data_IF_399489812576
#
_entry.id   IF_399489812576
#
_cell.length_a   1.000
_cell.length_b   1.000
_cell.length_c   1.000
_cell.angle_alpha   90.00
_cell.angle_beta   90.00
_cell.angle_gamma   90.00
#
_symmetry.space_group_name_H-M   'P 1'
#
loop_
_entity.id
_entity.type
_entity.pdbx_description
1 polymer ?
#
# COMPACT_ATOMS: atom_id res chain seq x y z
N UNK A 1 25.39 -8.23 13.00
CA UNK A 1 24.49 -9.32 11.84
C UNK A 1 23.68 -8.14 10.72
N UNK A 2 23.88 -8.88 9.71
CA UNK A 2 23.36 -7.58 8.42
C UNK A 2 22.24 -8.24 8.58
N UNK A 3 20.87 -7.45 8.14
CA UNK A 3 19.92 -7.90 8.42
C UNK A 3 19.59 -8.31 6.75
N UNK A 4 19.82 -10.01 6.52
CA UNK A 4 19.26 -10.46 5.14
C UNK A 4 18.20 -9.88 4.82
N UNK A 5 18.33 -9.15 3.38
CA UNK A 5 17.23 -8.67 3.17
C UNK A 5 16.09 -10.03 2.59
N UNK A 6 14.80 -9.60 3.10
CA UNK A 6 14.07 -10.64 2.33
C UNK A 6 13.94 -10.47 1.13
N UNK A 7 13.38 -11.52 0.11
CA UNK A 7 12.99 -11.31 -0.95
C UNK A 7 11.88 -11.07 -0.68
N UNK A 8 11.80 -10.27 -2.11
CA UNK A 8 10.87 -9.36 -2.33
C UNK A 8 9.67 -10.72 -4.00
N UNK A 9 8.36 -10.92 -3.40
CA UNK A 9 7.23 -11.45 -4.45
C UNK A 9 6.38 -10.12 -5.08
N UNK A 10 6.52 -9.77 -6.47
CA UNK A 10 5.30 -9.22 -6.80
C UNK A 10 4.14 -10.19 -7.19
N UNK A 11 3.16 -9.87 -6.84
CA UNK A 11 1.94 -10.36 -7.23
C UNK A 11 0.75 -9.21 -8.64
N UNK A 12 0.55 -9.66 -9.63
CA UNK A 12 0.40 -8.74 -10.45
C UNK A 12 -0.35 -9.10 -11.45
N UNK A 13 -1.82 -8.30 -11.52
CA UNK A 13 -2.56 -8.70 -12.61
C UNK A 13 -2.91 -8.33 -14.09
N UNK A 14 -3.05 -9.45 -14.96
CA UNK A 14 -2.85 -9.00 -15.95
C UNK A 14 -4.20 -8.58 -16.86
N UNK A 15 -4.40 -7.46 -17.66
CA UNK A 15 -5.49 -7.16 -18.36
C UNK A 15 -4.92 -7.06 -20.03
N UNK A 16 -6.10 -7.51 -21.23
CA UNK A 16 -5.71 -6.84 -22.15
C UNK A 16 -5.17 -6.05 -22.91
N UNK A 17 -4.39 -5.12 -22.47
CA UNK A 17 -3.64 -4.25 -22.65
C UNK A 17 -2.44 -3.34 -21.54
N UNK A 18 -1.86 -2.60 -22.05
CA UNK A 18 -0.62 -2.04 -21.32
C UNK A 18 0.05 -2.96 -19.77
N UNK A 19 0.27 -4.20 -19.95
CA UNK A 19 0.65 -4.91 -19.22
C UNK A 19 2.26 -4.43 -19.02
N UNK A 20 2.70 -3.88 -20.06
CA UNK A 20 4.12 -2.97 -19.47
C UNK A 20 4.65 -2.23 -18.32
N UNK A 21 3.25 -1.83 -17.74
CA UNK A 21 2.74 -1.39 -16.17
C UNK A 21 3.84 -2.42 -15.17
N UNK A 22 3.04 -3.28 -15.76
CA UNK A 22 3.57 -4.36 -14.49
C UNK A 22 5.32 -5.09 -14.10
N UNK A 23 5.73 -4.81 -15.63
CA UNK A 23 7.02 -5.06 -16.23
C UNK A 23 7.92 -3.83 -15.82
N UNK A 24 7.62 -2.87 -15.32
CA UNK A 24 7.96 -1.90 -15.22
C UNK A 24 8.19 -1.43 -13.51
N UNK A 25 6.87 -1.39 -13.28
CA UNK A 25 6.92 -1.62 -11.56
C UNK A 25 8.17 -2.88 -11.01
N UNK A 26 8.01 -3.87 -11.35
CA UNK A 26 9.12 -5.02 -11.38
C UNK A 26 10.40 -4.68 -11.31
N UNK A 27 10.73 -4.42 -12.57
CA UNK A 27 12.11 -3.99 -12.82
C UNK A 27 12.56 -2.63 -11.53
N UNK A 28 11.60 -1.51 -11.68
CA UNK A 28 11.87 -0.70 -10.70
C UNK A 28 12.60 -0.50 -8.89
N UNK A 29 11.44 -2.01 -8.39
CA UNK A 29 11.35 -2.19 -7.30
C UNK A 29 12.51 -3.70 -7.45
N UNK A 30 12.93 -3.97 -8.20
CA UNK A 30 14.02 -4.93 -8.67
C UNK A 30 13.51 -6.51 -7.55
N UNK A 31 12.77 -6.53 -7.82
CA UNK A 31 11.62 -7.92 -7.33
C UNK A 31 12.18 -9.29 -7.81
N UNK A 32 12.21 -10.53 -6.76
CA UNK A 32 13.01 -11.47 -6.98
C UNK A 32 12.71 -12.55 -7.41
N UNK A 33 11.04 -12.01 -7.22
CA UNK A 33 10.03 -13.57 -8.54
C UNK A 33 8.84 -12.55 -8.68
N UNK A 34 8.42 -12.70 -9.61
CA UNK A 34 6.41 -12.07 -10.32
C UNK A 34 5.90 -13.25 -10.34
N UNK A 35 4.27 -13.45 -10.12
CA UNK A 35 3.58 -14.18 -9.74
C UNK A 35 2.09 -13.30 -10.43
N UNK A 36 1.91 -13.84 -11.98
CA UNK A 36 1.10 -13.12 -12.37
C UNK A 36 -0.62 -13.91 -12.39
N UNK A 37 -1.45 -13.48 -12.19
CA UNK A 37 -3.21 -13.56 -12.24
C UNK A 37 -3.57 -12.98 -13.35
N UNK A 38 -3.68 -14.21 -14.46
CA UNK A 38 -4.38 -13.77 -15.69
C UNK A 38 -5.44 -14.53 -15.92
N UNK A 39 -6.15 -13.76 -17.56
CA UNK A 39 -6.83 -14.56 -18.09
C UNK A 39 -6.67 -15.71 -18.94
N UNK A 40 -7.55 -16.52 -19.27
CA UNK A 40 -7.48 -17.22 -20.91
C UNK A 40 -7.31 -16.32 -21.95
N UNK A 41 -7.72 -14.95 -21.77
CA UNK A 41 -7.69 -14.02 -23.01
C UNK A 41 -6.27 -13.34 -23.30
N UNK A 42 -5.68 -13.98 -21.90
CA UNK A 42 -4.30 -12.94 -21.96
C UNK A 42 -3.61 -13.96 -22.15
N UNK A 43 -3.90 -15.64 -22.46
CA UNK A 43 -2.48 -16.26 -22.54
C UNK A 43 -1.50 -16.13 -23.59
N UNK A 44 -1.28 -15.33 -24.55
CA UNK A 44 -0.45 -14.70 -25.60
C UNK A 44 0.56 -13.92 -25.04
N UNK A 45 -0.21 -12.82 -23.86
CA UNK A 45 0.53 -11.58 -23.74
C UNK A 45 1.44 -12.16 -22.52
N UNK A 46 0.50 -13.28 -22.17
CA UNK A 46 1.44 -13.86 -20.68
C UNK A 46 2.37 -14.50 -21.12
N UNK A 47 2.49 -15.17 -22.56
CA UNK A 47 3.56 -15.90 -22.99
C UNK A 47 4.87 -15.09 -23.28
N UNK A 48 4.66 -14.08 -24.30
CA UNK A 48 5.06 -12.82 -24.09
C UNK A 48 6.05 -12.03 -23.05
N UNK A 49 5.13 -11.72 -22.32
CA UNK A 49 6.06 -11.11 -21.15
C UNK A 49 6.60 -12.46 -19.81
N UNK A 50 6.24 -13.70 -20.32
CA UNK A 50 7.37 -14.66 -19.54
C UNK A 50 8.97 -14.71 -19.87
N UNK A 51 8.82 -14.47 -21.28
CA UNK A 51 9.77 -14.09 -21.87
C UNK A 51 10.88 -13.57 -21.94
N UNK A 52 10.22 -11.65 -21.16
CA UNK A 52 10.69 -10.68 -20.72
C UNK A 52 11.14 -10.91 -19.48
N UNK A 53 10.32 -11.25 -18.63
CA UNK A 53 11.22 -11.67 -17.25
C UNK A 53 12.10 -12.80 -17.11
N UNK A 54 12.29 -13.54 -17.95
CA UNK A 54 13.11 -14.53 -17.93
C UNK A 54 14.24 -14.12 -18.30
N UNK A 55 14.47 -13.11 -19.54
CA UNK A 55 15.23 -12.34 -20.13
C UNK A 55 16.36 -11.87 -19.00
N UNK A 56 15.46 -11.36 -17.91
CA UNK A 56 15.85 -10.36 -17.20
C UNK A 56 16.07 -11.14 -15.64
N UNK A 57 16.26 -12.62 -15.85
CA UNK A 57 16.05 -13.66 -14.66
C UNK A 57 15.64 -12.95 -13.50
N UNK A 58 13.85 -12.75 -14.02
CA UNK A 58 13.30 -13.01 -13.06
C UNK A 58 12.23 -13.83 -13.40
N UNK A 59 12.39 -15.02 -12.29
CA UNK A 59 11.56 -15.70 -12.20
C UNK A 59 9.34 -15.91 -11.92
N UNK A 60 9.05 -16.11 -13.12
CA UNK A 60 7.89 -15.65 -13.69
C UNK A 60 6.75 -17.09 -13.21
N UNK A 61 6.06 -16.78 -12.68
CA UNK A 61 4.52 -17.61 -12.63
C UNK A 61 3.27 -17.38 -12.87
N UNK A 62 2.25 -17.99 -13.58
CA UNK A 62 0.93 -17.58 -14.09
C UNK A 62 0.15 -18.13 -13.49
N UNK A 63 -0.79 -17.82 -12.70
CA UNK A 63 -2.10 -18.35 -12.50
C UNK A 63 -3.97 -17.85 -12.82
N UNK A 64 -4.21 -18.57 -14.29
CA UNK A 64 -5.23 -18.31 -14.92
C UNK A 64 -6.24 -18.40 -13.97
N UNK A 65 -7.61 -17.32 -13.96
CA UNK A 65 -8.66 -17.15 -13.25
C UNK A 65 -9.77 -16.92 -13.92
N UNK A 66 -11.14 -17.05 -13.73
CA UNK A 66 -12.42 -16.53 -13.76
C UNK A 66 -12.64 -14.95 -14.10
N UNK A 67 -12.36 -13.91 -14.28
CA UNK A 67 -11.87 -12.29 -14.24
C UNK A 67 -13.45 -12.27 -14.04
N UNK A 68 -14.41 -12.65 -13.95
CA UNK A 68 -15.84 -12.07 -13.65
C UNK A 68 -15.92 -12.56 -11.90
N UNK A 69 -15.51 -13.41 -11.64
CA UNK A 69 -15.73 -14.28 -10.52
C UNK A 69 -14.77 -13.81 -9.72
N UNK A 70 -15.11 -12.53 -8.73
CA UNK A 70 -14.40 -12.00 -7.67
C UNK A 70 -13.71 -13.38 -6.46
N UNK A 71 -14.66 -13.57 -6.05
CA UNK A 71 -14.59 -14.82 -4.66
C UNK A 71 -13.22 -15.92 -5.22
N UNK A 72 -13.40 -16.43 -6.70
CA UNK A 72 -12.17 -16.96 -7.14
C UNK A 72 -11.03 -16.59 -7.63
N UNK A 73 -10.86 -14.95 -7.90
CA UNK A 73 -9.93 -14.45 -7.94
C UNK A 73 -8.68 -13.99 -6.38
N UNK A 74 -9.85 -13.77 -5.48
CA UNK A 74 -9.43 -13.47 -3.94
C UNK A 74 -8.28 -14.41 -3.83
N UNK A 75 -10.01 -15.73 -3.98
CA UNK A 75 -8.95 -16.91 -3.18
C UNK A 75 -7.71 -17.74 -3.99
N UNK A 76 -7.26 -17.31 -5.51
CA UNK A 76 -6.33 -17.53 -6.36
C UNK A 76 -5.13 -17.00 -5.52
N UNK A 77 -5.56 -15.43 -5.05
CA UNK A 77 -4.37 -14.16 -4.92
C UNK A 77 -3.96 -14.98 -3.78
N UNK A 78 -5.16 -15.39 -2.22
CA UNK A 78 -4.76 -15.77 -0.87
C UNK A 78 -3.78 -16.90 -0.91
N UNK A 79 -3.87 -17.62 -1.65
CA UNK A 79 -3.73 -18.85 -2.35
C UNK A 79 -2.13 -19.24 -2.53
N UNK A 80 -1.88 -17.98 -3.55
CA UNK A 80 -0.52 -17.41 -3.92
C UNK A 80 0.35 -17.01 -2.85
N UNK A 81 -0.43 -15.87 -2.08
CA UNK A 81 0.54 -15.29 -0.73
C UNK A 81 0.80 -16.81 0.20
N UNK A 82 -0.08 -17.33 0.29
CA UNK A 82 0.78 -18.93 1.63
C UNK A 82 1.29 -19.87 0.91
N UNK A 83 1.21 -19.49 -0.52
CA UNK A 83 2.51 -20.35 -0.68
C UNK A 83 3.58 -20.12 -0.90
N UNK A 84 3.58 -18.28 -1.12
CA UNK A 84 5.22 -18.11 -0.83
C UNK A 84 5.17 -17.10 0.32
N UNK A 85 4.88 -17.82 1.90
CA UNK A 85 5.05 -17.23 3.04
C UNK A 85 6.64 -16.49 3.29
N UNK A 86 7.50 -17.30 2.85
CA UNK A 86 8.71 -16.64 2.99
C UNK A 86 9.24 -15.16 2.18
N UNK A 87 8.32 -14.91 1.45
CA UNK A 87 8.61 -13.41 0.73
C UNK A 87 8.10 -12.40 1.27
N UNK A 88 8.46 -11.36 1.20
CA UNK A 88 7.82 -9.98 1.06
C UNK A 88 7.24 -9.75 -0.07
N UNK A 89 5.81 -9.62 0.45
CA UNK A 89 4.87 -9.47 -0.64
C UNK A 89 4.75 -8.21 -1.40
N UNK A 90 4.41 -7.72 -2.26
CA UNK A 90 3.84 -6.44 -2.73
C UNK A 90 2.69 -6.80 -4.01
N UNK A 91 1.99 -5.65 -4.24
CA UNK A 91 0.59 -6.32 -4.85
C UNK A 91 0.76 -5.20 -6.19
N UNK A 92 0.76 -5.49 -7.63
CA UNK A 92 0.53 -4.64 -8.30
C UNK A 92 -0.60 -4.85 -9.22
N UNK A 93 -1.30 -3.44 -8.54
CA UNK A 93 -3.03 -3.70 -9.28
C UNK A 93 -2.82 -2.59 -10.63
N UNK A 94 -1.72 -2.44 -11.04
CA UNK A 94 -2.03 -1.41 -12.76
C UNK A 94 -3.16 -2.12 -13.78
N UNK A 95 -2.83 -3.49 -13.51
CA UNK A 95 -3.57 -3.76 -14.98
C UNK A 95 -4.57 -4.59 -14.21
N UNK A 96 -5.83 -5.72 -15.52
CA UNK A 96 -6.32 -6.25 -15.25
C UNK A 96 -7.87 -5.94 -15.22
N UNK A 97 -8.93 -6.76 -15.45
CA UNK A 97 -9.94 -6.46 -14.63
C UNK A 97 -10.28 -5.29 -13.58
N UNK A 98 -11.80 -5.11 -13.25
CA UNK A 98 -11.80 -4.27 -11.99
C UNK A 98 -11.65 -5.07 -10.55
N UNK A 99 -12.79 -6.56 -11.28
CA UNK A 99 -12.82 -7.45 -10.20
C UNK A 99 -11.63 -8.17 -9.86
N UNK A 100 -10.52 -8.65 -10.81
CA UNK A 100 -9.13 -8.69 -10.46
C UNK A 100 -7.96 -7.73 -10.03
N UNK A 101 -8.21 -6.12 -10.02
CA UNK A 101 -7.81 -5.49 -9.40
C UNK A 101 -8.58 -5.22 -7.51
N UNK A 102 -10.16 -5.55 -7.93
CA UNK A 102 -10.38 -5.17 -6.70
C UNK A 102 -9.98 -6.28 -5.78
N UNK A 103 -10.24 -8.10 -6.06
CA UNK A 103 -10.04 -8.89 -5.65
C UNK A 103 -7.96 -8.64 -5.05
N UNK A 104 -7.10 -8.15 -5.90
CA UNK A 104 -5.84 -8.20 -5.23
C UNK A 104 -5.89 -6.80 -4.35
N UNK A 105 -6.57 -5.39 -4.43
CA UNK A 105 -6.52 -4.73 -3.38
C UNK A 105 -6.99 -5.11 -2.25
N UNK A 106 -7.81 -5.95 -1.96
CA UNK A 106 -8.63 -6.90 -0.90
C UNK A 106 -7.89 -7.59 -0.13
N UNK A 107 -6.88 -8.36 -0.87
CA UNK A 107 -6.24 -9.63 -0.49
C UNK A 107 -4.66 -8.75 -0.05
N UNK A 108 -4.08 -7.47 -0.51
CA UNK A 108 -3.36 -6.72 -0.17
C UNK A 108 -3.13 -5.93 1.24
N UNK A 109 -4.73 -5.87 1.45
CA UNK A 109 -5.45 -5.39 2.57
C UNK A 109 -4.81 -6.56 3.41
N UNK A 110 -5.78 -7.52 3.51
CA UNK A 110 -5.69 -8.34 4.58
C UNK A 110 -4.24 -8.97 4.93
N UNK A 111 -3.02 -8.87 4.22
CA UNK A 111 -2.07 -9.29 4.37
C UNK A 111 -1.47 -7.76 4.70
N UNK A 112 -1.67 -7.23 4.77
CA UNK A 112 -0.86 -6.07 5.23
C UNK A 112 0.17 -5.44 3.99
N UNK A 113 -0.12 -5.65 2.78
CA UNK A 113 1.09 -5.74 1.47
C UNK A 113 0.84 -4.40 1.21
N UNK A 114 1.81 -3.72 0.46
CA UNK A 114 2.10 -2.21 -0.23
C UNK A 114 1.26 -2.78 -1.46
N UNK A 115 0.34 -1.86 -1.35
CA UNK A 115 -0.39 -1.89 -3.37
C UNK A 115 0.85 -1.04 -4.46
N UNK A 116 1.09 -1.56 -5.41
CA UNK A 116 1.51 -0.44 -6.24
C UNK A 116 0.95 -0.28 -7.54
N UNK A 117 0.91 1.17 -7.96
CA UNK A 117 -0.18 1.84 -8.72
C UNK A 117 1.00 1.84 -10.43
N UNK A 118 0.96 1.97 -11.43
CA UNK A 118 1.44 2.77 -12.29
C UNK A 118 0.61 3.55 -13.09
N UNK A 119 0.87 4.70 -13.26
CA UNK A 119 -0.13 5.64 -13.83
C UNK A 119 0.59 5.57 -15.48
N UNK A 120 -0.64 6.45 -16.47
CA UNK A 120 0.18 6.18 -18.23
C UNK A 120 1.31 7.05 -18.31
N UNK A 121 1.79 7.88 -17.22
CA UNK A 121 3.04 8.26 -17.74
C UNK A 121 3.82 7.23 -16.94
N UNK A 122 4.18 6.12 -16.59
CA UNK A 122 4.66 5.56 -16.07
C UNK A 122 5.72 5.80 -14.13
N UNK A 123 4.48 6.81 -13.63
CA UNK A 123 4.90 7.13 -12.36
C UNK A 123 4.42 5.78 -11.65
N UNK A 124 5.07 5.62 -10.70
CA UNK A 124 5.16 4.77 -9.34
C UNK A 124 4.07 5.15 -8.11
N UNK A 125 3.48 4.83 -8.14
CA UNK A 125 2.63 5.05 -6.95
C UNK A 125 2.43 4.11 -5.43
N UNK A 126 3.51 3.95 -4.53
CA UNK A 126 2.72 3.33 -3.61
C UNK A 126 1.46 3.27 -2.13
N UNK A 127 0.79 2.69 -2.63
CA UNK A 127 -0.85 3.08 -1.66
C UNK A 127 -0.02 2.00 -0.47
N UNK A 128 0.15 2.97 0.43
CA UNK A 128 0.21 2.14 1.87
C UNK A 128 -1.24 0.78 2.61
N UNK A 129 -0.63 -0.14 2.87
CA UNK A 129 -1.94 -0.57 3.60
C UNK A 129 -3.10 -0.01 4.85
N UNK A 130 -4.00 -0.02 4.57
CA UNK A 130 -5.24 0.23 5.74
C UNK A 130 -4.73 -0.16 6.59
N UNK A 131 -4.35 -1.13 7.22
CA UNK A 131 -3.72 -1.79 8.54
C UNK A 131 -2.96 -0.94 9.09
N UNK A 132 -1.94 0.28 8.72
CA UNK A 132 -1.34 0.94 8.95
C UNK A 132 -2.13 2.36 9.25
N UNK A 133 -3.38 2.15 9.05
CA UNK A 133 -4.52 3.45 9.20
C UNK A 133 -5.10 3.27 10.37
N UNK A 134 -4.92 2.40 11.20
CA UNK A 134 -5.78 2.77 12.69
C UNK A 134 -5.24 4.10 13.65
N UNK A 135 -6.35 5.31 12.92
CA UNK A 135 -6.24 6.61 13.93
C UNK A 135 -6.48 6.39 15.42
N UNK A 136 -5.40 6.26 16.02
CA UNK A 136 -5.98 5.83 17.66
C UNK A 136 -6.03 7.24 18.23
N UNK A 137 -6.65 7.64 19.37
CA UNK A 137 -6.93 8.66 20.03
C UNK A 137 -5.50 9.34 19.75
N UNK A 138 -4.19 9.17 20.27
CA UNK A 138 -3.19 9.82 20.19
C UNK A 138 -3.02 10.32 18.91
N UNK A 139 -3.41 9.94 18.03
CA UNK A 139 -2.07 9.74 16.42
C UNK A 139 -3.43 10.56 16.18
N UNK A 140 -5.07 10.35 16.61
CA UNK A 140 -6.08 11.78 16.20
C UNK A 140 -5.99 13.41 16.49
N UNK A 141 -5.41 12.74 18.06
CA UNK A 141 -5.03 14.15 18.82
C UNK A 141 -3.53 15.03 18.15
N UNK A 142 -2.97 14.13 17.33
CA UNK A 142 -1.72 14.66 16.57
C UNK A 142 -2.21 15.35 15.89
N UNK A 143 -3.01 14.60 14.68
CA UNK A 143 -3.28 15.80 13.39
C UNK A 143 -4.24 16.83 13.79
N UNK A 144 -4.88 16.86 15.10
CA UNK A 144 -5.81 17.72 15.39
C UNK A 144 -4.85 19.03 15.76
N UNK A 145 -3.76 18.81 16.49
CA UNK A 145 -2.89 19.77 16.32
C UNK A 145 -2.43 20.45 14.90
N UNK A 146 -2.07 19.42 14.41
CA UNK A 146 -1.46 19.63 13.52
C UNK A 146 -2.26 20.70 12.57
N UNK A 147 -3.73 20.35 12.21
CA UNK A 147 -4.75 20.99 11.50
C UNK A 147 -4.81 22.52 12.75
N UNK A 148 -5.05 22.44 13.89
CA UNK A 148 -5.13 24.03 14.40
C UNK A 148 -3.51 25.04 14.18
N UNK A 149 -2.71 24.38 13.95
CA UNK A 149 -1.25 25.00 13.70
C UNK A 149 -1.03 25.19 12.01
N UNK A 150 -2.17 24.83 11.18
CA UNK A 150 -2.12 25.60 9.96
C UNK A 150 -1.63 24.02 9.00
N UNK A 151 -1.13 23.01 10.02
CA UNK A 151 -0.91 22.13 9.19
C UNK A 151 0.47 21.36 9.33
N UNK A 152 1.49 22.22 9.59
CA UNK A 152 2.67 22.05 10.39
C UNK A 152 2.95 22.41 11.44
N UNK A 153 4.24 21.40 12.12
CA UNK A 153 4.62 21.54 13.37
C UNK A 153 6.47 21.36 12.75
N UNK A 154 7.28 22.73 13.56
CA UNK A 154 8.59 22.44 13.51
C UNK A 154 9.51 21.89 14.21
N UNK A 155 8.67 21.09 15.30
CA UNK A 155 8.82 20.11 16.48
C UNK A 155 8.36 18.98 16.69
N UNK A 156 8.92 18.15 17.21
CA UNK A 156 7.78 17.17 17.85
C UNK A 156 7.67 17.10 19.34
N UNK A 157 8.91 17.95 19.44
CA UNK A 157 8.85 18.21 21.53
C UNK A 157 7.49 19.09 21.37
N UNK A 158 7.23 20.08 20.75
CA UNK A 158 6.06 21.05 20.92
C UNK A 158 4.82 19.83 20.40
N UNK A 159 4.71 19.07 19.36
CA UNK A 159 3.61 18.14 19.13
C UNK A 159 3.43 17.41 20.20
N UNK A 160 4.82 16.71 20.80
CA UNK A 160 4.55 15.90 22.44
C UNK A 160 4.05 16.85 23.78
N UNK A 161 4.45 17.76 23.80
CA UNK A 161 4.02 18.62 24.76
C UNK A 161 2.23 19.18 24.59
N UNK A 162 2.04 19.57 23.85
CA UNK A 162 0.61 19.70 23.73
C UNK A 162 -0.35 18.26 23.13
N UNK A 163 0.24 17.79 22.72
CA UNK A 163 -0.48 15.85 22.90
C UNK A 163 -0.73 15.66 24.22
N UNK A 164 0.30 15.79 25.56
CA UNK A 164 0.65 15.45 26.52
C UNK A 164 1.40 14.04 26.33
N UNK A 165 1.94 13.77 25.76
CA UNK A 165 3.04 12.92 25.15
C UNK A 165 4.46 12.93 25.77
N UNK A 166 5.10 12.07 26.00
CA UNK A 166 6.63 11.74 26.10
C UNK A 166 7.02 12.15 24.54
N UNK A 167 8.26 12.53 24.43
CA UNK A 167 9.01 12.72 23.44
C UNK A 167 9.21 11.46 22.44
N UNK A 168 9.35 10.59 22.71
CA UNK A 168 9.56 9.11 22.15
C UNK A 168 8.25 8.23 22.11
N UNK A 169 7.10 9.04 22.83
CA UNK A 169 6.04 7.96 22.59
C UNK A 169 5.70 9.12 21.42
N UNK A 170 5.13 10.28 20.81
CA UNK A 170 5.03 11.33 19.97
C UNK A 170 5.66 10.90 18.66
N UNK A 171 7.42 10.56 19.00
CA UNK A 171 7.93 10.12 17.94
C UNK A 171 7.35 9.01 17.26
N UNK A 172 7.06 7.93 18.00
CA UNK A 172 6.97 6.38 17.49
C UNK A 172 5.13 7.19 17.09
N UNK A 173 4.24 7.58 17.63
CA UNK A 173 3.01 7.93 16.59
C UNK A 173 3.08 8.93 15.77
N UNK A 174 4.21 9.61 15.37
CA UNK A 174 4.43 10.60 13.73
C UNK A 174 5.33 9.56 13.03
N UNK A 175 5.92 8.48 13.25
CA UNK A 175 6.35 7.30 12.05
C UNK A 175 5.26 6.37 11.87
N UNK A 176 4.68 6.42 12.46
CA UNK A 176 3.45 5.35 12.32
C UNK A 176 2.21 6.55 11.41
N UNK A 177 2.05 7.79 11.60
CA UNK A 177 1.51 8.37 10.93
C UNK A 177 2.40 8.67 9.33
N UNK A 178 3.21 8.62 9.70
CA UNK A 178 4.29 8.92 7.99
C UNK A 178 4.32 7.72 7.40
N UNK A 179 4.31 6.48 8.39
CA UNK A 179 3.89 5.11 6.89
C UNK A 179 2.43 5.25 6.94
N UNK A 180 1.73 5.67 7.19
CA UNK A 180 0.40 5.32 6.90
C UNK A 180 0.30 6.87 5.52
N UNK A 181 1.14 7.59 5.11
CA UNK A 181 1.03 8.44 4.29
C UNK A 181 -0.54 9.84 4.62
N UNK A 182 -0.11 10.34 6.36
CA UNK A 182 -1.12 10.79 6.99
C UNK A 182 -0.41 12.26 7.29
N UNK A 183 0.92 12.13 6.80
CA UNK A 183 1.79 13.18 7.69
C UNK A 183 3.41 12.98 7.15
N UNK A 184 4.16 14.24 6.60
CA UNK A 184 5.43 14.42 5.81
C UNK A 184 6.70 14.59 7.17
N UNK A 185 7.82 13.92 6.64
CA UNK A 185 8.82 14.66 7.73
C UNK A 185 10.22 15.02 6.90
N UNK A 186 10.21 16.60 7.57
CA UNK A 186 11.47 17.02 6.51
C UNK A 186 12.38 17.45 7.64
N UNK A 187 13.97 17.04 7.03
CA UNK A 187 14.56 17.26 8.00
C UNK A 187 15.59 18.14 7.62
N UNK A 188 16.09 19.46 8.20
CA UNK A 188 16.45 20.20 7.31
C UNK A 188 17.50 21.16 8.64
N UNK A 189 16.97 21.10 9.26
CA UNK A 189 17.28 21.55 10.77
C UNK A 189 16.93 21.14 11.96
N UNK A 190 15.67 21.43 11.96
CA UNK A 190 14.98 20.92 13.12
C UNK A 190 13.81 19.38 12.50
N UNK A 191 13.71 18.94 13.29
CA UNK A 191 12.56 17.91 12.14
C UNK A 191 11.14 18.42 12.59
N UNK A 192 10.91 18.91 11.29
CA UNK A 192 9.12 19.47 10.45
C UNK A 192 8.74 18.04 10.46
N UNK A 193 7.33 18.57 10.75
CA UNK A 193 6.04 17.60 10.45
C UNK A 193 4.97 18.19 10.22
N UNK A 194 4.48 17.66 8.67
CA UNK A 194 3.41 18.83 7.99
C UNK A 194 2.56 17.51 7.88
N UNK A 195 1.42 17.56 7.87
CA UNK A 195 0.12 17.40 7.57
C UNK A 195 -0.41 17.18 6.33
N UNK A 196 -0.33 15.59 5.30
CA UNK A 196 -0.61 15.44 3.75
C UNK A 196 -2.33 16.30 3.45
N UNK A 197 -2.49 16.21 2.50
CA UNK A 197 -3.93 16.03 1.88
C UNK A 197 -4.83 15.25 2.40
N UNK A 198 -4.23 13.93 2.16
CA UNK A 198 -4.58 12.88 2.79
C UNK A 198 -5.15 12.83 4.23
N UNK A 199 -3.90 13.01 5.01
CA UNK A 199 -4.19 13.20 6.60
C UNK A 199 -5.17 14.19 7.18
N UNK A 200 -5.45 15.18 6.05
CA UNK A 200 -6.32 16.27 6.30
C UNK A 200 -8.05 15.88 5.92
N UNK A 201 -7.68 15.29 5.12
CA UNK A 201 -9.08 14.67 4.79
C UNK A 201 -9.72 12.88 5.48
N UNK A 202 -8.54 12.62 5.86
CA UNK A 202 -9.24 11.29 7.00
C UNK A 202 -9.36 12.26 8.07
N UNK A 203 -8.69 12.72 8.66
CA UNK A 203 -9.54 13.26 9.81
C UNK A 203 -10.52 13.93 9.98
N UNK A 204 -10.60 14.66 8.82
CA UNK A 204 -11.88 15.55 8.63
C UNK A 204 -13.28 14.24 8.45
N UNK A 205 -12.93 13.12 7.17
CA UNK A 205 -13.96 11.83 7.48
C UNK A 205 -14.02 11.74 8.83
N UNK A 206 -12.92 11.16 9.62
CA UNK A 206 -13.47 10.63 11.11
C UNK A 206 -14.41 11.32 11.97
N UNK A 207 -14.13 13.31 11.77
CA UNK A 207 -14.86 13.88 12.49
C UNK A 207 -16.64 13.45 12.47
N UNK A 208 -16.77 13.45 10.64
CA UNK A 208 -17.87 13.89 10.29
C UNK A 208 -18.87 12.19 11.17
N UNK A 209 -18.04 11.16 10.66
CA UNK A 209 -18.42 9.49 11.06
C UNK A 209 -18.73 10.22 13.06
N UNK A 210 -17.86 10.97 13.68
CA UNK A 210 -18.01 10.89 15.09
C UNK A 210 -19.30 11.19 14.80
N UNK A 211 -19.57 12.50 14.31
CA UNK A 211 -20.87 13.74 14.49
C UNK A 211 -22.35 13.02 13.98
N UNK A 212 -21.86 11.72 13.22
CA UNK A 212 -23.47 11.37 12.59
C UNK A 212 -23.40 10.52 13.18
N UNK A 213 -22.62 9.81 14.28
CA UNK A 213 -22.75 8.51 14.91
C UNK A 213 -22.95 7.17 14.11
N UNK A 214 -22.10 7.44 12.66
CA UNK A 214 -21.56 5.85 11.95
C UNK A 214 -20.35 5.24 13.34
N UNK A 215 -21.13 4.33 13.98
CA UNK A 215 -20.51 3.25 14.67
C UNK A 215 -20.87 2.77 15.64
N UNK A 216 -22.33 3.38 16.57
CA UNK A 216 -22.81 3.05 17.18
C UNK A 216 -23.46 1.71 16.97
N UNK A 217 -23.43 0.53 16.06
CA UNK A 217 -24.43 -0.25 15.92
C UNK A 217 -23.28 -1.56 16.28
N UNK A 218 -22.84 -1.89 17.42
CA UNK A 218 -22.35 -3.18 17.60
C UNK A 218 -22.15 -2.63 19.44
N UNK A 219 -23.73 -3.51 20.10
CA UNK A 219 -23.18 -4.19 21.13
C UNK A 219 -23.07 -5.61 20.97
#
# INVERSE_FOLDING_TARGET
MKEQSRKTLQIATFGLYDNKRVVFAATKRSVDKIVVVSTEENRDEVLAKRAEFEAMHIPFENVEVEPTNFKNVLIAILEIIANHAEYDIECNASCGTRVMAGALQLAAYIVGAPILIVGEEYELTEVPSPMDVVLTESRREILNVLAKRGGTCNSIMDLAQEVGLSRGQASRQVNALYKAGYVEKNRSKTMTVSMTDIGRIVLRVKQLRKERGWGRRSG
#
